data_IF_159703527375
#
_entry.id   IF_159703527375
#
_cell.length_a   1.000
_cell.length_b   1.000
_cell.length_c   1.000
_cell.angle_alpha   90.00
_cell.angle_beta   90.00
_cell.angle_gamma   90.00
#
_symmetry.space_group_name_H-M   'P 1'
#
loop_
_entity.id
_entity.type
_entity.pdbx_description
1 polymer ?
#
# COMPACT_ATOMS: atom_id res chain seq x y z
N UNK A 1 -59.42 33.57 -11.31
CA UNK A 1 -58.52 33.49 -11.90
C UNK A 1 -57.30 33.65 -11.96
N UNK A 2 -57.36 34.83 -12.09
CA UNK A 2 -55.57 35.68 -12.46
C UNK A 2 -54.74 35.33 -11.33
N UNK A 3 -55.01 35.72 -10.26
CA UNK A 3 -54.66 35.47 -8.52
C UNK A 3 -53.53 33.76 -8.63
N UNK A 4 -54.48 33.11 -9.21
CA UNK A 4 -54.13 31.21 -8.82
C UNK A 4 -52.87 31.32 -9.87
N UNK A 5 -53.04 31.66 -10.63
CA UNK A 5 -52.11 30.97 -12.02
C UNK A 5 -50.57 31.39 -11.78
N UNK A 6 -50.73 33.29 -11.34
CA UNK A 6 -49.85 33.85 -10.69
C UNK A 6 -48.94 33.19 -9.72
N UNK A 7 -49.91 32.74 -8.92
CA UNK A 7 -49.61 31.89 -8.04
C UNK A 7 -48.41 30.37 -8.10
N UNK A 8 -49.18 29.81 -9.02
CA UNK A 8 -48.73 28.40 -9.79
C UNK A 8 -47.25 28.79 -10.08
N UNK A 9 -47.30 30.32 -11.14
CA UNK A 9 -45.85 30.79 -11.57
C UNK A 9 -44.99 30.71 -10.71
N UNK A 10 -45.35 31.42 -9.77
CA UNK A 10 -44.41 31.71 -8.46
C UNK A 10 -43.78 30.46 -8.10
N UNK A 11 -44.43 29.70 -7.56
CA UNK A 11 -44.37 28.25 -7.19
C UNK A 11 -43.68 27.26 -7.87
N UNK A 12 -43.76 27.45 -9.21
CA UNK A 12 -42.92 26.50 -10.15
C UNK A 12 -41.08 27.03 -10.40
N UNK A 13 -41.25 29.02 -10.08
CA UNK A 13 -40.16 29.50 -10.45
C UNK A 13 -39.04 28.82 -9.23
N UNK A 14 -39.78 29.35 -7.59
CA UNK A 14 -39.47 28.77 -6.24
C UNK A 14 -39.16 27.32 -6.42
N UNK A 15 -39.54 26.10 -7.42
CA UNK A 15 -38.85 24.87 -7.32
C UNK A 15 -37.90 24.61 -7.88
N UNK A 16 -38.07 25.76 -9.23
CA UNK A 16 -36.88 25.06 -9.95
C UNK A 16 -35.72 25.80 -9.91
N UNK A 17 -35.43 26.76 -9.03
CA UNK A 17 -34.41 27.46 -8.42
C UNK A 17 -34.08 26.58 -7.34
N UNK A 18 -35.05 26.06 -5.85
CA UNK A 18 -34.59 25.39 -4.86
C UNK A 18 -34.05 23.90 -5.61
N UNK A 19 -34.51 23.65 -6.71
CA UNK A 19 -33.91 21.96 -7.41
C UNK A 19 -32.27 23.06 -7.86
N UNK A 20 -32.41 23.48 -8.68
CA UNK A 20 -30.90 23.91 -9.01
C UNK A 20 -29.69 24.23 -8.12
N UNK A 21 -30.56 25.33 -6.70
CA UNK A 21 -29.36 25.42 -5.84
C UNK A 21 -29.42 23.59 -4.99
N UNK A 22 -29.86 22.43 -5.09
CA UNK A 22 -29.50 21.44 -4.52
C UNK A 22 -28.88 20.68 -5.25
N UNK A 23 -28.76 21.17 -6.48
CA UNK A 23 -27.85 20.49 -7.82
C UNK A 23 -26.84 21.00 -7.72
N UNK A 24 -26.38 22.14 -7.17
CA UNK A 24 -24.72 22.90 -7.23
C UNK A 24 -25.01 22.52 -5.72
N UNK A 25 -25.21 22.17 -4.91
CA UNK A 25 -24.93 21.78 -3.37
C UNK A 25 -24.55 20.63 -3.59
N UNK A 26 -25.32 19.67 -4.37
CA UNK A 26 -24.92 18.32 -4.26
C UNK A 26 -23.66 18.25 -5.21
N UNK A 27 -23.49 19.22 -6.19
CA UNK A 27 -22.30 18.64 -7.03
C UNK A 27 -20.73 19.59 -6.01
N UNK A 28 -21.07 20.58 -5.24
CA UNK A 28 -20.43 21.38 -4.39
C UNK A 28 -19.40 19.87 -2.88
N UNK A 29 -20.69 19.56 -2.95
CA UNK A 29 -20.44 18.20 -1.82
C UNK A 29 -19.36 17.08 -2.87
N UNK A 30 -19.94 16.80 -4.01
CA UNK A 30 -18.99 15.61 -4.92
C UNK A 30 -17.82 16.17 -5.08
N UNK A 31 -17.20 17.45 -5.51
CA UNK A 31 -16.25 17.67 -5.50
C UNK A 31 -15.24 18.68 -4.62
N UNK A 32 -15.75 18.70 -3.36
CA UNK A 32 -15.04 19.41 -2.32
C UNK A 32 -14.87 17.81 -1.17
N UNK A 33 -15.71 16.98 -0.88
CA UNK A 33 -15.51 15.63 0.09
C UNK A 33 -14.48 15.14 -1.03
N UNK A 34 -14.19 14.52 -1.93
CA UNK A 34 -12.75 13.69 -2.09
C UNK A 34 -11.35 14.46 -1.97
N UNK A 35 -11.79 15.62 -1.44
CA UNK A 35 -10.11 16.27 -0.67
C UNK A 35 -9.94 15.71 0.53
N UNK A 36 -11.06 15.25 1.44
CA UNK A 36 -11.10 14.58 2.85
C UNK A 36 -10.18 13.20 3.05
N UNK A 37 -9.30 13.25 3.05
CA UNK A 37 -8.72 11.77 3.59
C UNK A 37 -9.48 11.17 4.93
N UNK A 38 -10.84 11.22 4.72
CA UNK A 38 -11.57 10.04 5.64
C UNK A 38 -11.54 9.04 4.80
N UNK A 39 -11.36 7.50 5.98
CA UNK A 39 -11.45 6.57 5.69
C UNK A 39 -12.67 6.39 5.37
N UNK A 40 -12.63 5.35 3.78
CA UNK A 40 -13.67 4.92 2.87
C UNK A 40 -14.59 4.14 3.93
N UNK A 41 -15.36 3.96 3.96
CA UNK A 41 -16.60 3.11 5.13
C UNK A 41 -16.58 1.38 5.14
N UNK A 42 -16.37 1.31 4.03
CA UNK A 42 -16.02 -0.44 3.51
C UNK A 42 -14.71 -0.93 3.52
N UNK A 43 -13.31 0.41 3.53
CA UNK A 43 -12.07 -0.17 3.05
C UNK A 43 -11.75 -0.13 4.51
N UNK A 44 -11.59 -0.97 5.18
CA UNK A 44 -10.59 -0.95 6.57
C UNK A 44 -8.65 -1.38 6.08
N UNK A 45 -8.07 -0.20 6.98
CA UNK A 45 -7.12 -0.49 7.09
C UNK A 45 -5.76 -1.17 7.47
N UNK A 46 -5.43 -1.64 7.49
CA UNK A 46 -4.51 -3.10 7.37
C UNK A 46 -2.95 -2.57 7.35
N UNK A 47 -2.30 -3.05 8.72
CA UNK A 47 -0.53 -2.56 8.39
C UNK A 47 0.42 -4.45 9.04
N UNK A 48 1.66 -3.92 8.24
CA UNK A 48 2.70 -4.95 9.16
C UNK A 48 3.96 -4.00 9.17
N UNK A 49 4.43 -4.28 10.07
CA UNK A 49 6.06 -3.90 10.11
C UNK A 49 6.75 -5.01 10.07
N UNK A 50 8.16 -4.96 9.37
CA UNK A 50 8.95 -5.42 9.36
C UNK A 50 10.62 -5.24 9.27
N UNK A 51 11.58 -5.92 10.45
CA UNK A 51 12.72 -5.51 10.48
C UNK A 51 13.80 -6.50 10.29
N UNK A 52 14.79 -6.51 9.14
CA UNK A 52 15.43 -7.29 8.90
C UNK A 52 16.82 -6.74 9.30
N UNK A 53 18.05 -7.28 9.38
CA UNK A 53 19.34 -7.55 9.29
C UNK A 53 19.81 -8.29 8.37
N UNK A 54 20.09 -8.02 7.08
CA UNK A 54 20.81 -8.73 5.81
C UNK A 54 22.23 -8.39 6.09
N UNK A 55 22.74 -9.83 5.64
CA UNK A 55 24.49 -9.87 5.62
C UNK A 55 24.41 -10.57 4.34
N UNK A 56 26.00 -10.37 3.86
CA UNK A 56 26.42 -11.27 2.68
C UNK A 56 27.73 -11.41 3.10
N UNK A 57 28.06 -12.80 2.85
CA UNK A 57 29.09 -13.50 3.69
C UNK A 57 29.89 -13.23 5.28
N UNK A 58 28.62 -12.76 6.19
CA UNK A 58 28.84 -12.51 7.35
C UNK A 58 29.00 -11.27 7.71
N UNK A 59 29.17 -10.14 6.62
CA UNK A 59 29.90 -8.77 6.47
C UNK A 59 27.97 -8.26 6.35
N UNK A 60 27.73 -6.98 7.22
CA UNK A 60 26.71 -6.47 6.38
C UNK A 60 26.44 -6.21 4.78
N UNK A 61 24.84 -6.35 4.12
CA UNK A 61 25.06 -6.17 3.13
C UNK A 61 24.69 -4.64 2.58
N UNK A 62 25.31 -4.96 1.42
CA UNK A 62 24.74 -3.44 1.04
C UNK A 62 24.11 -3.67 -0.89
N UNK A 63 23.69 -2.40 -1.37
CA UNK A 63 23.35 -2.39 -2.36
C UNK A 63 21.72 -3.61 -2.67
N UNK A 64 21.13 -3.67 -1.79
CA UNK A 64 19.65 -4.41 -1.63
C UNK A 64 18.60 -3.55 -1.37
N UNK A 65 17.97 -3.90 -2.69
CA UNK A 65 16.95 -3.24 -3.37
C UNK A 65 15.48 -3.96 -2.27
N UNK A 66 14.50 -3.71 -1.65
CA UNK A 66 13.63 -4.94 -1.06
C UNK A 66 11.91 -4.13 -2.16
N UNK A 67 11.20 -4.53 -2.59
CA UNK A 67 9.72 -4.48 -2.77
C UNK A 67 8.97 -4.98 -2.05
N UNK A 68 7.97 -4.45 -1.92
CA UNK A 68 6.65 -5.10 -0.99
C UNK A 68 5.90 -5.00 -2.04
N UNK A 69 4.92 -6.27 -1.59
CA UNK A 69 3.79 -6.80 -2.63
C UNK A 69 2.93 -6.75 -1.90
N UNK A 70 1.53 -6.53 -2.39
CA UNK A 70 0.65 -7.36 -1.64
C UNK A 70 -0.01 -8.36 -2.82
N UNK A 71 -0.25 -9.80 -2.29
CA UNK A 71 -1.09 -10.91 -3.09
C UNK A 71 -2.03 -11.01 -2.39
N UNK A 72 -3.14 -10.31 -2.36
CA UNK A 72 -4.51 -10.44 -1.97
C UNK A 72 -5.08 -10.99 -3.03
N UNK A 73 -6.28 -11.82 -2.76
CA UNK A 73 -7.01 -12.47 -4.02
C UNK A 73 -6.66 -12.54 -5.26
N UNK A 74 -5.41 -12.72 -5.45
CA UNK A 74 -5.06 -13.15 -6.60
C UNK A 74 -4.32 -11.80 -7.55
N UNK A 75 -4.39 -10.91 -6.77
CA UNK A 75 -4.21 -9.33 -7.43
C UNK A 75 -2.70 -9.03 -6.73
N UNK A 76 -1.99 -8.70 -7.67
CA UNK A 76 -0.91 -8.34 -7.15
C UNK A 76 -0.57 -6.65 -7.11
N UNK A 77 -0.09 -6.61 -6.28
CA UNK A 77 -0.37 -4.50 -6.15
C UNK A 77 1.06 -4.25 -4.89
N UNK A 78 1.79 -3.10 -5.96
CA UNK A 78 3.02 -2.73 -5.37
C UNK A 78 2.62 -1.79 -4.19
N UNK A 79 3.22 -2.42 -2.98
CA UNK A 79 2.94 -1.43 -1.44
C UNK A 79 3.68 -0.61 -1.77
N UNK A 80 5.41 -0.98 -1.90
CA UNK A 80 6.63 0.03 -1.72
C UNK A 80 8.07 -0.74 -1.76
N UNK A 81 9.12 0.23 -2.19
CA UNK A 81 9.88 -0.14 -2.72
C UNK A 81 10.66 0.59 -1.07
N UNK A 82 11.96 0.02 -1.18
CA UNK A 82 13.15 0.23 0.24
C UNK A 82 14.30 0.12 -0.47
N UNK A 83 15.21 0.51 0.67
CA UNK A 83 16.94 -0.31 0.24
C UNK A 83 17.25 -0.48 1.72
N UNK A 84 18.31 -1.18 2.00
CA UNK A 84 18.74 -1.12 3.40
C UNK A 84 19.33 0.24 3.96
N UNK A 85 19.63 0.89 4.79
CA UNK A 85 20.46 1.28 5.68
C UNK A 85 21.88 1.12 5.41
N UNK A 86 23.03 1.94 5.95
CA UNK A 86 24.78 1.57 5.53
C UNK A 86 25.11 0.56 6.37
N UNK A 87 24.06 -0.24 7.43
CA UNK A 87 24.28 -1.35 8.33
C UNK A 87 23.08 -2.12 7.88
N UNK A 88 23.30 -2.19 6.66
CA UNK A 88 22.49 -3.79 6.37
C UNK A 88 21.12 -4.03 6.51
N UNK A 89 20.83 -2.98 7.43
CA UNK A 89 19.27 -3.29 7.90
C UNK A 89 18.19 -2.46 7.15
N UNK A 90 17.49 -3.26 7.51
CA UNK A 90 15.85 -3.14 7.11
C UNK A 90 15.18 -2.44 7.62
N UNK A 91 14.19 -1.48 7.94
CA UNK A 91 13.28 -1.28 8.64
C UNK A 91 11.59 -1.01 7.97
N UNK A 92 10.95 -1.49 7.47
CA UNK A 92 9.08 -1.06 6.55
C UNK A 92 8.07 -1.21 7.58
N UNK A 93 7.07 -0.30 7.82
CA UNK A 93 6.01 -0.44 8.18
C UNK A 93 5.14 -0.18 6.66
N UNK A 94 4.36 -1.17 6.07
CA UNK A 94 3.47 -1.08 4.99
C UNK A 94 2.09 -0.67 5.28
N UNK A 95 1.40 -0.30 5.00
CA UNK A 95 -0.11 0.23 5.23
C UNK A 95 -0.89 0.14 4.12
N UNK A 96 -1.93 -0.64 3.95
CA UNK A 96 -2.92 -0.61 2.95
C UNK A 96 -4.25 -0.37 3.03
N UNK A 97 -5.00 0.00 2.10
CA UNK A 97 -6.85 -0.09 2.62
C UNK A 97 -7.26 -1.15 1.63
N UNK A 98 -8.24 -1.92 2.55
CA UNK A 98 -8.68 -3.41 2.00
C UNK A 98 -9.47 -3.56 2.48
N UNK A 99 -10.87 -4.49 1.91
CA UNK A 99 -11.78 -5.46 2.22
C UNK A 99 -11.02 -7.13 2.94
N UNK A 100 -10.39 -7.52 2.00
CA UNK A 100 -9.26 -8.74 2.21
C UNK A 100 -8.14 -8.70 2.88
N UNK A 101 -7.95 -9.40 3.19
CA UNK A 101 -6.54 -10.05 4.57
C UNK A 101 -5.27 -9.78 3.71
N UNK A 102 -5.26 -8.58 3.77
CA UNK A 102 -3.75 -8.60 3.20
C UNK A 102 -2.20 -9.52 3.47
N UNK A 103 -1.84 -9.52 2.06
CA UNK A 103 -1.17 -10.96 1.70
C UNK A 103 0.64 -10.36 1.64
N UNK A 104 1.65 -9.32 2.75
CA UNK A 104 2.75 -8.93 2.08
C UNK A 104 3.92 -10.09 1.90
N UNK A 105 4.37 -9.86 0.30
CA UNK A 105 5.92 -10.59 0.25
C UNK A 105 6.34 -9.33 -0.19
N UNK A 106 7.66 -9.87 0.87
CA UNK A 106 9.03 -8.57 0.44
C UNK A 106 9.82 -9.11 -0.54
N UNK A 107 9.86 -8.41 -2.03
CA UNK A 107 11.04 -9.10 -2.71
C UNK A 107 11.94 -8.50 -2.40
N UNK A 108 13.13 -9.61 -2.53
CA UNK A 108 14.88 -9.05 -2.02
C UNK A 108 15.43 -9.21 -3.11
N UNK A 109 15.73 -7.86 -3.49
CA UNK A 109 17.01 -8.34 -5.37
C UNK A 109 18.16 -7.58 -4.46
N UNK A 110 19.48 -8.38 -4.76
CA UNK A 110 20.71 -7.88 -4.29
C UNK A 110 22.02 -8.85 -5.13
N UNK A 111 22.99 -8.35 -4.82
CA UNK A 111 24.28 -8.55 -5.77
C UNK A 111 25.44 -9.21 -4.79
N UNK A 112 24.87 -9.94 -3.80
CA UNK A 112 25.84 -10.81 -2.89
C UNK A 112 25.93 -12.19 -3.64
N UNK A 113 27.52 -12.31 -4.33
CA UNK A 113 27.97 -12.87 -4.79
C UNK A 113 27.64 -12.96 -6.32
N UNK A 114 27.45 -11.96 -7.10
CA UNK A 114 27.00 -11.71 -8.41
C UNK A 114 28.49 -11.33 -8.75
N UNK A 115 28.75 -11.81 -9.90
CA UNK A 115 29.70 -11.06 -10.71
C UNK A 115 29.44 -10.49 -12.13
N UNK A 116 28.76 -10.52 -12.61
CA UNK A 116 28.15 -10.00 -13.61
C UNK A 116 26.84 -8.73 -13.34
N UNK A 117 28.03 -7.51 -13.81
CA UNK A 117 27.59 -6.33 -13.50
C UNK A 117 25.74 -6.23 -13.78
N UNK A 118 25.14 -6.92 -15.26
CA UNK A 118 23.53 -6.80 -15.51
C UNK A 118 23.02 -7.82 -14.74
N UNK A 119 23.35 -8.95 -13.78
CA UNK A 119 22.49 -9.60 -13.05
C UNK A 119 22.51 -9.07 -12.02
N UNK A 120 21.15 -9.48 -10.93
CA UNK A 120 20.87 -9.64 -10.13
C UNK A 120 19.61 -10.85 -9.39
N UNK A 121 20.61 -11.15 -8.08
CA UNK A 121 19.31 -12.74 -7.27
C UNK A 121 18.10 -11.65 -6.97
N UNK A 122 17.64 -12.67 -7.01
CA UNK A 122 15.43 -11.96 -6.45
C UNK A 122 15.45 -13.24 -5.65
N UNK A 123 15.16 -13.21 -4.32
CA UNK A 123 14.34 -14.27 -3.48
C UNK A 123 12.88 -13.45 -2.81
N UNK A 124 12.05 -13.51 -2.23
CA UNK A 124 11.29 -13.24 -1.42
C UNK A 124 10.85 -13.95 -0.08
N UNK A 125 10.71 -12.98 0.93
CA UNK A 125 9.82 -13.04 1.76
C UNK A 125 8.46 -13.18 2.27
N UNK A 126 7.64 -14.21 2.46
CA UNK A 126 6.38 -14.48 2.95
C UNK A 126 6.23 -12.95 4.37
N UNK A 127 5.06 -12.50 4.45
CA UNK A 127 5.01 -12.26 5.93
C UNK A 127 3.69 -12.76 6.39
N UNK A 128 3.57 -13.47 7.38
CA UNK A 128 3.17 -14.30 8.15
C UNK A 128 2.16 -13.38 8.44
N UNK A 129 0.51 -14.07 8.61
CA UNK A 129 -0.94 -13.25 8.91
C UNK A 129 -0.76 -12.72 10.50
N UNK A 130 0.25 -13.56 11.15
CA UNK A 130 0.41 -13.07 12.40
C UNK A 130 0.83 -11.74 12.35
N UNK A 131 1.48 -11.09 11.53
CA UNK A 131 1.95 -10.04 11.81
C UNK A 131 1.61 -8.68 10.82
N UNK A 132 0.27 -9.26 10.74
CA UNK A 132 -0.95 -8.50 9.71
C UNK A 132 -1.97 -7.84 10.65
N UNK A 133 -1.77 -7.06 10.72
CA UNK A 133 -3.13 -6.16 11.92
C UNK A 133 -4.08 -5.31 11.04
N UNK A 134 -5.42 -5.44 11.75
CA UNK A 134 -6.54 -4.28 11.46
C UNK A 134 -5.92 -2.87 11.66
N UNK A 135 -6.31 -1.94 11.15
CA UNK A 135 -6.14 -0.27 11.26
C UNK A 135 -4.61 0.17 10.89
N UNK A 136 -4.18 1.19 11.57
CA UNK A 136 -2.89 1.72 11.33
C UNK A 136 -1.70 1.27 12.53
N UNK A 137 -2.41 0.68 13.66
CA UNK A 137 -1.59 0.40 14.56
C UNK A 137 -0.72 -0.77 14.76
N UNK A 138 0.63 -0.97 14.41
CA UNK A 138 1.42 -2.52 14.66
C UNK A 138 1.36 -3.04 16.33
N UNK A 139 0.94 -4.23 16.39
CA UNK A 139 1.53 -4.88 18.21
C UNK A 139 2.61 -5.94 17.91
N UNK A 140 2.84 -6.55 16.75
CA UNK A 140 4.20 -6.94 16.93
C UNK A 140 4.91 -7.25 15.30
N UNK A 141 6.76 -6.65 15.47
CA UNK A 141 7.16 -6.39 14.32
C UNK A 141 7.77 -7.63 13.62
N UNK A 142 7.89 -8.40 12.17
CA UNK A 142 8.12 -9.38 11.76
C UNK A 142 9.81 -9.18 11.48
N UNK A 143 10.54 -9.79 12.72
CA UNK A 143 11.84 -9.90 12.86
C UNK A 143 12.99 -10.72 12.47
N UNK A 144 13.99 -10.57 11.84
CA UNK A 144 15.12 -10.95 11.33
C UNK A 144 16.01 -10.46 11.38
N UNK A 145 17.08 -11.35 13.12
CA UNK A 145 18.38 -10.53 13.17
C UNK A 145 19.29 -11.34 12.19
N UNK A 146 19.45 -11.92 11.01
CA UNK A 146 20.93 -12.47 10.65
C UNK A 146 20.06 -13.18 9.26
N UNK A 147 19.63 -12.45 8.54
CA UNK A 147 19.30 -13.12 6.55
C UNK A 147 20.76 -13.19 6.20
N UNK A 148 21.41 -14.12 6.08
CA UNK A 148 22.24 -15.03 5.03
C UNK A 148 22.27 -14.79 3.51
N UNK A 149 22.56 -13.70 2.82
CA UNK A 149 22.23 -13.38 1.16
C UNK A 149 23.28 -14.60 0.30
N UNK A 150 24.13 -15.05 0.77
CA UNK A 150 25.25 -16.06 0.15
C UNK A 150 24.65 -17.11 -0.13
N UNK A 151 23.53 -17.39 1.13
CA UNK A 151 23.24 -19.23 0.82
C UNK A 151 21.78 -19.22 -0.59
N UNK A 152 21.65 -20.05 -0.72
CA UNK A 152 20.46 -20.59 -2.00
C UNK A 152 19.52 -20.96 -1.15
N UNK A 153 18.14 -19.52 -1.45
CA UNK A 153 16.95 -19.51 -0.40
C UNK A 153 15.86 -20.13 -1.73
N UNK A 154 14.56 -20.74 -1.33
CA UNK A 154 13.53 -21.29 -2.33
C UNK A 154 13.14 -20.16 -3.20
N UNK A 155 12.58 -20.46 -3.89
CA UNK A 155 12.15 -19.82 -5.16
C UNK A 155 13.36 -18.88 -5.49
N UNK A 156 14.70 -18.98 -5.29
CA UNK A 156 15.35 -17.68 -5.47
C UNK A 156 15.47 -17.84 -7.39
N UNK A 157 15.76 -16.77 -7.84
CA UNK A 157 16.63 -16.36 -9.43
C UNK A 157 17.36 -15.88 -9.63
N UNK A 158 17.79 -16.01 -10.87
CA UNK A 158 19.13 -15.14 -11.31
C UNK A 158 18.78 -13.86 -12.38
N UNK A 159 17.80 -13.00 -12.18
CA UNK A 159 17.46 -12.03 -13.19
C UNK A 159 18.47 -11.15 -14.02
N UNK A 160 18.93 -11.51 -15.02
CA UNK A 160 19.96 -10.66 -15.74
C UNK A 160 19.17 -10.00 -17.04
N UNK A 161 19.70 -8.22 -16.80
CA UNK A 161 18.78 -7.43 -18.41
C UNK A 161 20.15 -7.19 -18.88
#
# INVERSE_FOLDING_TARGET
>A
MLKKFILKLIYNKLLNMTIKIIFIILLFLTYVLPAQKLPRPWFAYQIFCARISFKCNGEPANNVRIVTYDYTAGIYSKVGTRYLDESGYFSFCGVIDGYFPFNPYLYVYHKCNISKPNCEKEIYLHIPRDYVFWGVEVSKYYDIKNFELNKTHSGEKILCN
#
